data_IF_473401597249
#
_entry.id   IF_473401597249
#
_cell.length_a   1.000
_cell.length_b   1.000
_cell.length_c   1.000
_cell.angle_alpha   90.00
_cell.angle_beta   90.00
_cell.angle_gamma   90.00
#
_symmetry.space_group_name_H-M   'P 1'
#
loop_
_entity.id
_entity.type
_entity.pdbx_description
1 polymer ?
#
# COMPACT_ATOMS: atom_id res chain seq x y z
N UNK A 1 -4.35 -27.58 -6.49
CA UNK A 1 -3.65 -26.25 -6.81
C UNK A 1 -4.64 -25.54 -7.09
N UNK A 2 -5.78 -25.27 -7.46
CA UNK A 2 -6.76 -24.04 -6.91
C UNK A 2 -6.94 -23.20 -5.99
N UNK A 3 -6.57 -24.37 -4.49
CA UNK A 3 -6.73 -23.46 -3.54
C UNK A 3 -5.60 -22.23 -3.28
N UNK A 4 -4.52 -22.72 -3.71
CA UNK A 4 -3.43 -22.30 -3.57
C UNK A 4 -2.93 -20.97 -4.61
N UNK A 5 -3.51 -20.69 -5.93
CA UNK A 5 -3.85 -19.96 -6.84
C UNK A 5 -4.93 -19.18 -6.15
N UNK A 6 -5.89 -19.19 -5.41
CA UNK A 6 -7.09 -18.46 -4.90
C UNK A 6 -6.25 -17.68 -3.48
N UNK A 7 -5.15 -17.98 -2.70
CA UNK A 7 -4.95 -17.72 -1.52
C UNK A 7 -4.18 -16.45 -2.10
N UNK A 8 -3.15 -17.00 -3.15
CA UNK A 8 -2.17 -15.95 -3.80
C UNK A 8 -2.94 -14.46 -4.42
N UNK A 9 -3.73 -15.07 -4.85
CA UNK A 9 -5.16 -13.90 -5.68
C UNK A 9 -5.28 -12.41 -4.45
N UNK A 10 -6.08 -13.48 -3.29
CA UNK A 10 -6.01 -12.75 -2.15
C UNK A 10 -5.41 -11.64 -1.38
N UNK A 11 -3.56 -12.24 -1.30
CA UNK A 11 -2.57 -11.47 -1.07
C UNK A 11 -2.43 -10.22 -1.98
N UNK A 12 -2.65 -10.51 -3.08
CA UNK A 12 -2.23 -9.42 -4.60
C UNK A 12 -3.56 -8.24 -4.51
N UNK A 13 -5.00 -9.17 -4.23
CA UNK A 13 -5.69 -7.70 -4.16
C UNK A 13 -5.13 -6.95 -2.82
N UNK A 14 -5.37 -7.52 -1.76
CA UNK A 14 -4.85 -7.26 -0.73
C UNK A 14 -4.05 -6.17 -0.49
N UNK A 15 -2.74 -6.44 -0.97
CA UNK A 15 -1.51 -5.57 -1.16
C UNK A 15 -1.91 -4.19 -2.51
N UNK A 16 -2.93 -4.37 -3.67
CA UNK A 16 -3.32 -3.55 -4.59
C UNK A 16 -4.11 -2.39 -3.54
N UNK A 17 -5.18 -3.06 -3.06
CA UNK A 17 -6.09 -2.34 -1.69
C UNK A 17 -5.14 -0.82 -0.97
N UNK A 18 -3.80 -2.40 -0.45
CA UNK A 18 -3.24 -1.38 0.33
C UNK A 18 -2.51 -0.22 -0.22
N UNK A 19 -1.91 -0.30 -1.70
CA UNK A 19 -1.47 0.40 -1.76
C UNK A 19 -2.10 1.62 -2.37
N UNK A 20 -3.56 1.41 -3.02
CA UNK A 20 -4.14 2.85 -2.67
C UNK A 20 -4.85 3.43 -1.96
N UNK A 21 -4.75 2.63 -0.74
CA UNK A 21 -5.61 3.38 0.20
C UNK A 21 -4.10 3.99 0.87
N UNK A 22 -3.06 3.50 0.73
CA UNK A 22 -1.42 4.04 1.21
C UNK A 22 -1.45 5.40 0.39
N UNK A 23 -1.28 5.47 -0.95
CA UNK A 23 -1.77 6.54 -1.70
C UNK A 23 -2.29 7.66 -1.37
N UNK A 24 -3.52 7.41 -1.76
CA UNK A 24 -4.31 8.39 -1.07
C UNK A 24 -4.19 9.21 0.26
N UNK A 25 -4.00 8.48 1.75
CA UNK A 25 -3.58 8.95 2.51
C UNK A 25 -2.08 9.38 2.75
N UNK A 26 -0.92 8.92 1.82
CA UNK A 26 0.00 9.68 1.66
C UNK A 26 -0.03 11.50 0.93
N UNK A 27 -1.28 11.19 -0.14
CA UNK A 27 -1.15 12.74 -0.99
C UNK A 27 -1.99 13.45 0.14
N UNK A 28 -3.08 12.72 1.51
CA UNK A 28 -3.64 14.36 2.20
C UNK A 28 -2.62 14.64 3.22
N UNK A 29 -1.61 13.54 3.30
CA UNK A 29 -0.84 14.13 4.87
C UNK A 29 0.72 15.44 3.70
N UNK A 30 0.98 14.90 2.71
CA UNK A 30 1.41 15.27 2.02
C UNK A 30 0.85 17.17 1.29
N UNK A 31 -0.15 17.03 0.62
CA UNK A 31 -0.67 18.03 0.00
C UNK A 31 -1.17 19.09 1.15
N UNK A 32 -1.38 18.42 2.32
CA UNK A 32 -1.80 19.51 3.77
C UNK A 32 -0.45 19.54 4.37
N UNK A 33 0.26 18.70 4.98
CA UNK A 33 1.19 19.15 6.07
C UNK A 33 2.65 18.86 5.63
N UNK A 34 2.97 18.60 4.37
CA UNK A 34 4.56 17.92 4.01
C UNK A 34 4.24 18.76 2.34
N UNK A 35 3.83 20.00 1.73
CA UNK A 35 3.57 20.61 1.26
C UNK A 35 5.46 21.12 0.36
N UNK A 36 6.24 21.09 1.02
CA UNK A 36 7.60 21.29 0.06
C UNK A 36 8.71 20.26 0.79
N UNK A 37 7.84 18.86 1.20
CA UNK A 37 8.89 18.05 1.26
C UNK A 37 9.30 17.59 -0.36
N UNK A 38 10.30 17.12 -0.53
CA UNK A 38 11.07 16.29 -1.46
C UNK A 38 11.42 14.95 -1.91
N UNK A 39 10.77 14.28 -2.90
CA UNK A 39 11.43 12.82 -2.96
C UNK A 39 10.98 12.49 -4.38
N UNK A 40 12.26 11.71 -4.61
CA UNK A 40 12.25 11.35 -5.60
C UNK A 40 12.23 12.29 -7.26
N UNK A 41 12.54 13.26 -7.02
CA UNK A 41 11.98 14.61 -8.12
C UNK A 41 10.78 14.91 -8.00
N UNK A 42 9.69 14.47 -7.03
CA UNK A 42 8.93 15.00 -6.87
C UNK A 42 8.83 15.48 -5.68
N UNK A 43 7.64 16.17 -5.08
CA UNK A 43 7.23 16.91 -4.47
C UNK A 43 5.63 17.16 -3.80
N UNK A 44 5.64 17.34 -2.35
CA UNK A 44 4.53 17.62 -1.85
C UNK A 44 3.39 16.21 -1.44
N UNK A 45 2.09 16.33 -2.28
CA UNK A 45 1.54 15.21 -2.22
C UNK A 45 2.09 14.29 -2.93
N UNK A 46 2.75 14.66 -4.26
CA UNK A 46 3.14 13.20 -4.99
C UNK A 46 4.80 12.27 -4.04
N UNK A 47 5.04 13.15 -3.66
CA UNK A 47 6.28 12.90 -2.84
C UNK A 47 5.76 12.05 -1.91
N UNK A 48 4.93 12.35 -1.23
CA UNK A 48 3.98 11.10 -0.02
C UNK A 48 3.56 10.54 0.20
N UNK A 49 2.56 10.64 -1.62
CA UNK A 49 1.51 9.62 -2.01
C UNK A 49 2.76 8.76 -2.53
N UNK A 50 4.01 8.55 -3.04
CA UNK A 50 4.67 7.64 -3.33
C UNK A 50 5.20 6.72 -2.49
N UNK A 51 5.47 7.53 -1.03
CA UNK A 51 5.86 7.10 -0.01
C UNK A 51 4.66 6.15 0.54
N UNK A 52 3.76 6.88 0.33
CA UNK A 52 2.21 5.98 1.48
C UNK A 52 1.93 4.72 0.60
N UNK A 53 2.04 4.82 -0.85
CA UNK A 53 1.61 3.63 -1.79
C UNK A 53 2.70 2.21 -1.36
N UNK A 54 3.55 2.74 -1.14
CA UNK A 54 4.65 1.66 -0.70
C UNK A 54 4.72 0.92 0.45
N UNK A 55 4.40 1.93 1.36
CA UNK A 55 3.71 1.38 2.87
C UNK A 55 2.84 1.15 3.02
N UNK A 56 1.53 1.27 2.32
CA UNK A 56 0.29 0.71 2.06
C UNK A 56 0.49 -0.79 1.63
N UNK A 57 1.33 -1.09 0.36
CA UNK A 57 1.84 -2.46 -0.29
C UNK A 57 1.76 -3.20 0.81
N UNK A 58 3.03 -2.90 1.67
CA UNK A 58 3.73 -3.36 2.45
C UNK A 58 3.02 -4.01 3.07
N UNK A 59 2.34 -3.45 4.17
CA UNK A 59 1.49 -3.35 5.48
C UNK A 59 -0.03 -4.30 4.92
N UNK A 60 -0.51 -4.34 3.74
CA UNK A 60 -1.14 -5.39 3.41
C UNK A 60 -0.88 -6.58 2.82
N UNK A 61 0.21 -6.22 2.37
CA UNK A 61 0.91 -7.69 1.86
C UNK A 61 1.33 -8.48 2.93
N UNK A 62 1.32 -7.86 4.40
CA UNK A 62 1.85 -8.56 5.63
C UNK A 62 0.75 -8.70 6.12
N UNK A 63 -0.60 -8.47 5.80
CA UNK A 63 -1.68 -8.62 6.33
C UNK A 63 -2.39 -9.89 5.99
N UNK A 64 -2.30 -9.83 4.75
CA UNK A 64 -2.73 -10.90 3.68
C UNK A 64 -2.38 -12.14 3.95
N UNK A 65 -0.96 -11.90 3.85
CA UNK A 65 0.02 -13.22 4.28
C UNK A 65 -0.41 -13.82 6.01
N UNK A 66 -0.31 -13.36 6.59
CA UNK A 66 -1.04 -13.42 7.63
C UNK A 66 -2.34 -13.91 7.67
N UNK A 67 -3.54 -13.78 7.36
CA UNK A 67 -4.65 -14.20 7.22
C UNK A 67 -5.08 -15.37 6.74
N UNK A 68 -4.17 -15.65 5.55
CA UNK A 68 -4.23 -17.03 5.09
C UNK A 68 -3.27 -17.89 5.51
N UNK A 69 -2.02 -17.42 6.69
CA UNK A 69 -1.16 -18.29 7.34
C UNK A 69 -2.43 -18.90 8.28
N UNK A 70 -3.77 -18.12 9.17
CA UNK A 70 -4.31 -18.39 9.96
C UNK A 70 -5.41 -19.29 9.49
N UNK A 71 -5.78 -19.23 8.03
CA UNK A 71 -6.85 -19.95 7.44
C UNK A 71 -6.39 -21.28 7.08
N UNK A 72 -4.95 -22.11 7.40
CA UNK A 72 -4.58 -22.94 7.27
C UNK A 72 -5.32 -24.56 8.15
#
# INVERSE_FOLDING_TARGET
>A
MMKKVVKVLIVLILMFVGFVVGLITGIQIGGNYFTSFEFLGTRGYEATGLIGSWVGLVLFGLIGFRLIKFWR
#
